data_IF_546911085308
#
_entry.id   IF_546911085308
#
_cell.length_a   1.000
_cell.length_b   1.000
_cell.length_c   1.000
_cell.angle_alpha   90.00
_cell.angle_beta   90.00
_cell.angle_gamma   90.00
#
_symmetry.space_group_name_H-M   'P 1'
#
loop_
_entity.id
_entity.type
_entity.pdbx_description
1 polymer ?
#
# COMPACT_ATOMS: atom_id res chain seq x y z
N UNK A 1 15.57 14.02 1.73
CA UNK A 1 14.18 14.85 1.23
C UNK A 1 13.13 13.79 1.74
N UNK A 2 11.81 15.00 2.49
CA UNK A 2 10.65 14.05 2.39
C UNK A 2 9.56 14.73 1.28
N UNK A 3 8.74 14.57 1.17
CA UNK A 3 7.28 14.85 0.29
C UNK A 3 6.42 14.48 0.76
N UNK A 4 5.39 15.17 1.11
CA UNK A 4 4.68 14.66 2.05
C UNK A 4 2.99 14.78 0.79
N UNK A 5 2.62 13.51 0.54
CA UNK A 5 1.26 13.42 -0.11
C UNK A 5 0.02 14.05 0.30
N UNK A 6 -0.03 15.32 -0.34
CA UNK A 6 -1.44 16.27 -0.63
C UNK A 6 -0.69 17.28 0.48
N UNK A 7 0.13 17.86 0.59
CA UNK A 7 1.42 18.89 0.99
C UNK A 7 2.15 19.64 -0.09
N UNK A 8 2.18 20.73 -0.42
CA UNK A 8 3.06 21.02 -1.18
C UNK A 8 4.75 21.20 -0.90
N UNK A 9 4.67 21.33 0.45
CA UNK A 9 6.12 21.43 1.52
C UNK A 9 7.23 20.02 1.26
N UNK A 10 8.34 20.86 0.45
CA UNK A 10 9.48 20.21 0.45
C UNK A 10 10.19 20.04 2.01
N UNK A 11 10.67 19.05 2.38
CA UNK A 11 11.65 18.70 3.99
C UNK A 11 13.02 18.15 3.40
N UNK A 12 13.73 18.83 4.36
CA UNK A 12 14.90 18.92 4.28
C UNK A 12 15.01 17.30 5.69
N UNK A 13 15.62 16.46 5.36
CA UNK A 13 15.58 15.05 6.22
C UNK A 13 17.15 14.76 6.60
N UNK A 14 17.98 15.63 7.56
CA UNK A 14 19.17 15.36 8.05
C UNK A 14 19.35 13.78 8.80
N UNK A 15 20.44 13.83 8.83
CA UNK A 15 21.03 12.17 9.02
C UNK A 15 21.02 13.28 10.80
N UNK A 16 20.30 11.33 11.19
CA UNK A 16 20.32 11.67 12.82
C UNK A 16 20.62 10.87 13.74
N UNK A 17 21.29 9.85 13.29
CA UNK A 17 22.61 9.47 14.04
C UNK A 17 23.59 8.63 13.34
N UNK A 18 24.77 7.78 13.38
CA UNK A 18 25.49 7.41 13.21
C UNK A 18 24.43 5.37 13.32
N UNK A 19 24.71 4.54 12.06
CA UNK A 19 24.30 3.64 12.29
C UNK A 19 25.80 2.65 12.39
N UNK A 20 26.31 1.46 13.65
CA UNK A 20 27.13 0.52 12.94
C UNK A 20 26.77 -1.01 12.82
N UNK A 21 25.32 -0.87 12.37
CA UNK A 21 24.87 -2.22 11.79
C UNK A 21 24.67 -2.59 10.46
N UNK A 22 24.91 -1.71 9.31
CA UNK A 22 24.78 -1.59 8.02
C UNK A 22 24.74 0.15 7.47
N UNK A 23 24.15 0.22 6.12
CA UNK A 23 25.09 1.10 5.40
C UNK A 23 23.71 1.73 4.60
N UNK A 24 23.52 2.57 4.23
CA UNK A 24 22.60 3.24 3.42
C UNK A 24 22.46 2.79 1.92
N UNK A 25 21.32 2.58 1.55
CA UNK A 25 20.87 1.97 0.06
C UNK A 25 21.76 2.97 -1.10
N UNK A 26 22.45 4.12 -0.97
CA UNK A 26 22.63 4.74 -1.73
C UNK A 26 24.15 4.28 -1.59
N UNK A 27 25.18 4.05 -0.48
CA UNK A 27 26.17 3.64 -0.11
C UNK A 27 26.12 2.07 -1.02
N UNK A 28 25.47 1.20 -0.67
CA UNK A 28 25.58 -0.08 -1.10
C UNK A 28 25.53 -0.27 -2.61
N UNK A 29 24.31 0.63 -3.32
CA UNK A 29 24.54 1.44 -4.71
C UNK A 29 26.13 1.71 -5.02
N UNK A 30 26.91 2.87 -5.16
CA UNK A 30 28.04 3.11 -4.95
C UNK A 30 29.44 1.64 -4.83
N UNK A 31 28.99 1.14 -4.03
CA UNK A 31 29.66 -0.21 -3.34
C UNK A 31 29.87 -1.09 -5.06
N UNK A 32 28.71 -1.63 -5.06
CA UNK A 32 27.95 -1.95 -6.39
C UNK A 32 28.92 -1.26 -7.68
N UNK A 33 28.27 -0.56 -8.18
CA UNK A 33 29.24 0.52 -9.28
C UNK A 33 30.66 0.14 -9.07
N UNK A 34 31.06 0.51 -8.08
CA UNK A 34 32.95 0.16 -8.00
C UNK A 34 32.92 -1.15 -8.37
N UNK A 35 32.11 -2.13 -7.92
CA UNK A 35 32.89 -3.74 -7.83
C UNK A 35 32.46 -4.02 -9.30
N UNK A 36 31.79 -3.48 -10.27
CA UNK A 36 31.13 -3.86 -11.20
C UNK A 36 31.87 -2.76 -12.47
N UNK A 37 32.98 -1.64 -12.09
CA UNK A 37 33.70 -1.01 -12.74
C UNK A 37 32.51 -0.38 -13.54
N UNK A 38 31.27 0.35 -13.25
CA UNK A 38 30.93 1.62 -13.53
C UNK A 38 30.95 2.91 -12.69
N UNK A 39 30.56 4.13 -13.71
CA UNK A 39 30.70 5.40 -13.48
C UNK A 39 30.05 5.98 -11.98
N UNK A 40 31.31 6.12 -11.40
CA UNK A 40 30.75 6.15 -9.57
C UNK A 40 29.76 7.06 -9.59
N UNK A 41 28.56 7.00 -8.62
CA UNK A 41 27.98 8.06 -8.47
C UNK A 41 28.27 9.61 -7.99
N UNK A 42 27.46 10.62 -7.68
CA UNK A 42 28.32 11.85 -7.23
C UNK A 42 27.82 11.68 -5.76
N UNK A 43 28.15 12.73 -5.31
CA UNK A 43 28.16 12.72 -3.82
C UNK A 43 26.30 12.91 -3.48
N UNK A 44 25.79 12.65 -2.38
CA UNK A 44 24.26 12.66 -2.17
C UNK A 44 24.42 13.69 -2.08
N UNK A 45 25.07 14.95 -1.18
CA UNK A 45 24.97 16.13 -1.30
C UNK A 45 24.33 16.78 -2.61
N UNK A 46 25.74 16.44 -3.53
CA UNK A 46 25.50 17.32 -5.10
C UNK A 46 24.24 16.76 -5.54
N UNK A 47 23.72 15.67 -5.93
CA UNK A 47 22.16 15.28 -5.69
C UNK A 47 21.43 15.80 -5.16
N UNK A 48 21.16 15.54 -3.68
CA UNK A 48 20.31 16.68 -3.15
C UNK A 48 20.32 18.40 -3.49
N UNK A 49 21.71 18.67 -3.25
CA UNK A 49 21.23 20.16 -4.44
C UNK A 49 21.19 20.41 -4.79
N UNK A 50 21.19 19.22 -5.93
CA UNK A 50 21.01 19.20 -7.85
C UNK A 50 19.79 19.68 -7.75
N UNK A 51 18.66 18.67 -7.25
CA UNK A 51 17.25 18.50 -7.21
C UNK A 51 16.52 19.69 -6.75
N UNK A 52 17.00 19.90 -5.09
CA UNK A 52 16.28 21.23 -4.64
C UNK A 52 16.34 22.10 -5.21
N UNK A 53 17.64 22.37 -5.95
CA UNK A 53 17.81 23.74 -6.57
C UNK A 53 16.94 23.98 -8.30
N UNK A 54 17.26 22.45 -9.06
CA UNK A 54 15.89 22.56 -10.04
C UNK A 54 14.99 22.37 -9.91
N UNK A 55 14.33 21.73 -9.00
CA UNK A 55 12.68 21.93 -8.74
C UNK A 55 12.10 22.29 -7.34
N UNK A 56 13.10 23.00 -6.96
CA UNK A 56 12.02 23.58 -5.48
C UNK A 56 12.25 25.46 -5.32
N UNK A 57 11.28 26.32 -5.28
CA UNK A 57 11.12 27.58 -4.46
C UNK A 57 10.83 27.66 -3.23
N UNK A 58 10.78 29.10 -2.71
CA UNK A 58 10.39 29.23 -1.80
C UNK A 58 9.37 29.83 -1.53
N UNK A 59 8.27 29.42 -0.30
CA UNK A 59 7.32 30.01 -0.43
C UNK A 59 7.45 29.98 1.51
N UNK A 60 6.68 31.37 1.85
CA UNK A 60 7.25 31.57 3.39
C UNK A 60 7.55 30.78 4.55
N UNK A 61 9.05 30.73 3.89
CA UNK A 61 10.08 30.01 4.49
C UNK A 61 10.30 28.98 4.43
N UNK A 62 8.82 28.14 3.32
CA UNK A 62 9.38 26.92 3.21
C UNK A 62 9.59 26.46 2.02
N UNK A 63 10.21 25.32 1.81
CA UNK A 63 10.62 24.83 -0.07
C UNK A 63 9.30 24.11 0.23
N UNK A 64 9.06 24.67 -1.48
CA UNK A 64 7.69 24.35 -2.37
C UNK A 64 8.09 23.58 -3.79
N UNK A 65 7.35 22.26 -4.39
CA UNK A 65 7.11 22.40 -5.87
C UNK A 65 7.21 23.61 -6.60
N UNK A 66 8.06 23.88 -7.39
CA UNK A 66 7.63 25.10 -8.50
C UNK A 66 6.65 24.64 -9.53
N UNK A 67 6.30 23.57 -9.26
CA UNK A 67 5.01 22.90 -10.38
C UNK A 67 3.86 23.04 -9.67
N UNK A 68 3.83 23.54 -8.23
CA UNK A 68 2.88 23.87 -7.51
C UNK A 68 1.79 24.25 -7.83
N UNK A 69 0.65 23.88 -8.14
CA UNK A 69 -0.68 25.03 -8.30
C UNK A 69 -1.61 24.80 -7.48
N UNK A 70 -2.10 26.02 -6.96
CA UNK A 70 -3.33 25.71 -5.55
C UNK A 70 -4.26 25.56 -6.44
N UNK A 71 -4.96 25.43 -7.52
CA UNK A 71 -6.26 25.09 -8.24
C UNK A 71 -6.18 24.18 -9.65
N UNK A 72 -5.20 23.22 -9.97
CA UNK A 72 -4.80 22.52 -10.66
C UNK A 72 -5.47 22.47 -12.10
N UNK A 73 -7.60 22.23 -11.37
CA UNK A 73 -8.15 22.14 -12.36
C UNK A 73 -9.19 23.70 -12.30
N UNK A 74 -8.66 24.51 -12.11
CA UNK A 74 -9.70 25.66 -12.35
C UNK A 74 -10.24 26.17 -13.79
N UNK A 75 -9.02 25.96 -14.54
CA UNK A 75 -9.47 26.02 -16.08
C UNK A 75 -9.93 24.76 -17.09
N UNK A 76 -9.18 23.73 -16.61
CA UNK A 76 -9.40 22.81 -17.54
C UNK A 76 -8.77 21.27 -16.96
N UNK A 77 -9.08 20.11 -17.14
CA UNK A 77 -8.93 18.77 -16.93
C UNK A 77 -7.72 18.34 -17.93
N UNK A 78 -7.02 17.35 -17.33
CA UNK A 78 -5.56 17.04 -18.67
C UNK A 78 -6.52 15.87 -19.39
N UNK A 79 -7.50 15.83 -19.88
CA UNK A 79 -8.39 14.95 -20.43
C UNK A 79 -8.48 15.43 -22.00
N UNK A 80 -8.83 14.33 -22.80
CA UNK A 80 -9.00 14.81 -24.93
C UNK A 80 -9.90 16.16 -24.63
N UNK A 81 -11.15 16.15 -23.76
CA UNK A 81 -11.88 17.18 -24.00
C UNK A 81 -11.69 18.19 -23.43
N UNK A 82 -10.42 18.12 -21.83
CA UNK A 82 -10.50 19.22 -21.19
C UNK A 82 -11.39 19.54 -20.26
N UNK A 83 -12.51 18.33 -20.08
CA UNK A 83 -13.39 18.27 -19.34
C UNK A 83 -13.12 17.17 -18.20
N UNK A 84 -13.90 17.36 -17.35
CA UNK A 84 -13.94 15.56 -16.53
C UNK A 84 -14.96 14.12 -17.49
N UNK A 85 -14.31 13.65 -17.17
CA UNK A 85 -14.64 12.34 -18.05
C UNK A 85 -15.15 11.01 -17.79
N UNK A 86 -16.32 10.78 -17.00
CA UNK A 86 -16.97 9.92 -16.68
C UNK A 86 -16.95 8.87 -17.21
N UNK A 87 -16.89 7.45 -16.29
CA UNK A 87 -16.31 6.10 -16.60
C UNK A 87 -17.40 5.41 -17.83
N UNK A 88 -17.25 5.05 -18.60
CA UNK A 88 -18.09 4.20 -19.23
C UNK A 88 -19.02 2.44 -18.28
N UNK A 89 -20.43 2.80 -18.27
CA UNK A 89 -20.72 1.50 -17.45
C UNK A 89 -19.99 0.06 -17.69
N UNK A 90 -19.86 -0.08 -16.97
CA UNK A 90 -19.41 -1.60 -16.67
C UNK A 90 -20.33 -2.33 -15.94
N UNK A 91 -20.80 -3.53 -16.32
CA UNK A 91 -21.71 -3.85 -15.28
C UNK A 91 -20.28 -4.92 -14.82
N UNK A 92 -21.13 -4.85 -12.97
CA UNK A 92 -20.26 -6.39 -12.14
C UNK A 92 -20.18 -7.38 -12.91
N UNK A 93 -19.03 -8.39 -12.46
CA UNK A 93 -19.44 -9.96 -13.23
C UNK A 93 -19.05 -10.62 -11.37
N UNK A 94 -19.18 -10.29 -10.31
CA UNK A 94 -19.56 -10.56 -8.95
C UNK A 94 -19.84 -11.70 -8.79
N UNK A 95 -19.40 -13.13 -8.80
CA UNK A 95 -20.18 -13.99 -8.21
C UNK A 95 -20.74 -14.01 -6.81
N UNK A 96 -21.89 -13.47 -7.04
CA UNK A 96 -22.64 -13.53 -5.99
C UNK A 96 -23.15 -14.30 -5.20
N UNK A 97 -23.83 -15.88 -6.14
CA UNK A 97 -24.25 -17.43 -6.20
C UNK A 97 -23.23 -17.78 -5.23
N UNK A 98 -21.85 -17.52 -5.02
CA UNK A 98 -20.67 -18.78 -4.82
C UNK A 98 -20.89 -18.69 -3.19
N UNK A 99 -20.80 -19.69 -2.41
CA UNK A 99 -20.38 -19.43 -0.74
C UNK A 99 -19.29 -19.35 -0.68
N UNK A 100 -19.56 -18.50 0.75
CA UNK A 100 -18.13 -18.15 1.31
C UNK A 100 -18.44 -16.99 1.76
N UNK A 101 -17.08 -15.96 2.18
CA UNK A 101 -16.40 -14.93 2.58
C UNK A 101 -15.94 -14.02 1.89
N UNK A 102 -16.06 -12.65 1.46
CA UNK A 102 -15.04 -11.72 1.32
C UNK A 102 -14.01 -11.51 1.94
N UNK A 103 -12.56 -11.65 1.63
CA UNK A 103 -11.70 -11.27 2.23
C UNK A 103 -11.09 -9.53 2.12
N UNK A 104 -11.57 -8.96 3.44
CA UNK A 104 -11.14 -7.88 3.22
C UNK A 104 -9.85 -7.49 3.23
N UNK A 105 -9.00 -6.71 2.64
CA UNK A 105 -7.59 -6.18 3.61
C UNK A 105 -7.73 -4.42 3.68
N UNK A 106 -7.42 -4.33 4.97
CA UNK A 106 -7.89 -3.10 5.76
C UNK A 106 -6.04 -2.31 5.79
N UNK A 107 -6.21 -1.41 6.11
CA UNK A 107 -4.56 -0.56 6.88
C UNK A 107 -5.16 -0.30 8.11
N UNK A 108 -4.06 -0.80 8.68
CA UNK A 108 -4.09 -0.43 10.32
C UNK A 108 -3.70 0.52 11.02
N UNK A 109 -4.05 1.38 11.83
CA UNK A 109 -3.84 2.42 12.15
C UNK A 109 -2.26 2.71 13.30
N UNK A 110 -1.34 1.47 13.22
CA UNK A 110 -0.56 1.62 14.14
C UNK A 110 0.37 0.67 13.53
N UNK A 111 0.36 0.61 12.35
CA UNK A 111 1.45 -0.15 11.33
C UNK A 111 1.08 0.60 10.30
N UNK A 112 2.78 0.47 8.92
CA UNK A 112 2.15 0.64 8.00
C UNK A 112 2.88 -0.31 7.33
N UNK A 113 1.90 -0.72 6.59
CA UNK A 113 1.99 -2.24 6.31
C UNK A 113 2.69 -3.58 6.79
N UNK A 114 3.80 -3.46 6.62
CA UNK A 114 4.28 -4.95 7.10
C UNK A 114 4.99 -4.29 8.06
N UNK A 115 5.49 -2.69 8.82
CA UNK A 115 6.54 -2.33 9.15
C UNK A 115 5.41 -1.53 10.15
N UNK A 116 6.36 -1.33 11.34
CA UNK A 116 5.89 -1.78 13.14
C UNK A 116 5.06 -2.74 13.97
N UNK A 117 3.88 -2.17 14.09
CA UNK A 117 3.39 -3.66 15.09
C UNK A 117 2.33 -4.52 13.90
N UNK A 118 2.21 -5.69 14.34
CA UNK A 118 1.67 -6.55 13.65
C UNK A 118 0.23 -6.85 14.00
N UNK A 119 -0.95 -6.91 13.54
CA UNK A 119 -2.51 -7.81 14.07
C UNK A 119 -2.22 -8.92 12.74
N UNK A 120 -2.04 -10.04 13.48
CA UNK A 120 -2.14 -10.78 12.72
C UNK A 120 -3.88 -12.11 12.94
N UNK A 121 -4.37 -11.23 13.47
CA UNK A 121 -5.62 -11.64 14.06
C UNK A 121 -6.85 -11.62 13.01
N UNK A 122 -7.67 -12.69 12.46
CA UNK A 122 -8.43 -12.52 11.33
C UNK A 122 -10.01 -12.13 12.28
N UNK A 123 -10.31 -11.30 11.47
CA UNK A 123 -11.92 -10.51 12.04
C UNK A 123 -13.00 -10.82 11.49
N UNK A 124 -13.59 -11.80 12.53
CA UNK A 124 -14.36 -12.58 11.72
C UNK A 124 -15.88 -12.28 12.53
N UNK A 125 -17.34 -11.67 11.68
CA UNK A 125 -18.69 -11.46 11.80
C UNK A 125 -19.07 -12.84 13.51
N UNK A 126 -20.22 -11.74 13.95
CA UNK A 126 -20.42 -12.57 15.39
C UNK A 126 -21.42 -13.53 15.10
N UNK A 127 -21.58 -13.78 14.00
CA UNK A 127 -23.19 -14.84 13.77
C UNK A 127 -22.30 -15.59 13.98
N UNK A 128 -20.94 -16.07 13.07
CA UNK A 128 -20.13 -17.45 12.83
C UNK A 128 -19.98 -17.92 14.08
N UNK A 129 -20.00 -17.46 15.45
CA UNK A 129 -20.08 -18.57 16.90
C UNK A 129 -18.42 -18.50 17.38
N UNK A 130 -17.72 -17.74 16.73
CA UNK A 130 -16.56 -17.97 17.49
C UNK A 130 -15.66 -17.19 18.40
N UNK A 131 -15.30 -17.74 19.20
CA UNK A 131 -14.55 -17.05 20.16
C UNK A 131 -12.90 -16.58 19.38
N UNK A 132 -12.61 -15.41 20.60
CA UNK A 132 -11.17 -14.67 20.27
C UNK A 132 -10.51 -15.75 20.82
N UNK A 133 -9.46 -15.84 19.87
CA UNK A 133 -8.54 -17.56 20.14
C UNK A 133 -8.58 -18.61 19.58
N UNK A 134 -9.70 -18.88 18.68
CA UNK A 134 -10.29 -19.79 18.06
C UNK A 134 -9.41 -19.93 17.13
N UNK A 135 -8.84 -21.16 16.42
CA UNK A 135 -7.96 -21.65 15.31
C UNK A 135 -8.98 -21.64 13.95
N UNK A 136 -8.69 -20.78 13.10
CA UNK A 136 -9.78 -21.35 11.86
C UNK A 136 -8.58 -21.17 10.60
N UNK A 137 -9.00 -21.79 9.62
CA UNK A 137 -8.29 -22.31 8.11
C UNK A 137 -9.59 -20.90 7.45
N UNK A 138 -8.27 -20.44 6.72
CA UNK A 138 -9.21 -19.98 5.25
C UNK A 138 -8.69 -21.09 4.27
N UNK A 139 -9.78 -21.13 3.17
CA UNK A 139 -8.95 -21.45 1.80
C UNK A 139 -10.13 -20.90 0.93
N UNK A 140 -9.17 -21.30 -0.33
CA UNK A 140 -9.90 -21.10 -1.54
C UNK A 140 -8.75 -22.03 -2.76
N UNK A 141 -9.22 -22.12 -4.08
CA UNK A 141 -8.07 -22.19 -4.70
C UNK A 141 -6.79 -22.11 -4.60
N UNK A 142 -7.05 -21.11 -4.53
CA UNK A 142 -4.95 -20.39 -4.47
C UNK A 142 -4.93 -21.00 -3.32
N UNK A 143 -4.95 -21.29 -2.25
CA UNK A 143 -3.86 -21.54 -0.93
C UNK A 143 -5.16 -21.60 0.15
N UNK A 144 -4.57 -22.07 1.40
CA UNK A 144 -4.62 -22.54 2.46
C UNK A 144 -3.64 -22.51 3.52
N UNK A 145 -4.61 -21.07 4.72
CA UNK A 145 -4.10 -20.82 5.80
C UNK A 145 -4.45 -20.84 7.14
N UNK A 146 -4.31 -21.36 8.26
CA UNK A 146 -4.75 -21.00 9.72
C UNK A 146 -4.58 -19.40 10.51
N UNK A 147 -5.23 -19.33 10.85
CA UNK A 147 -5.34 -17.82 11.66
C UNK A 147 -5.83 -17.68 12.63
N UNK A 148 -5.71 -16.96 13.59
CA UNK A 148 -6.42 -16.53 15.05
C UNK A 148 -7.83 -15.82 15.09
N UNK A 149 -8.89 -16.50 15.63
CA UNK A 149 -10.17 -15.60 15.35
C UNK A 149 -9.87 -14.30 16.27
N UNK A 150 -10.48 -12.99 15.75
CA UNK A 150 -11.23 -12.29 16.30
C UNK A 150 -12.68 -11.78 16.05
N UNK A 151 -13.94 -12.18 16.73
CA UNK A 151 -14.81 -11.53 16.58
C UNK A 151 -15.24 -10.27 16.47
N UNK A 152 -16.09 -9.97 15.61
CA UNK A 152 -16.31 -8.09 15.28
C UNK A 152 -17.49 -8.26 14.89
N UNK A 153 -18.31 -7.14 15.99
CA UNK A 153 -19.78 -6.24 15.27
C UNK A 153 -19.59 -5.51 14.64
N UNK A 154 -18.71 -5.28 13.98
CA UNK A 154 -18.38 -3.94 12.92
C UNK A 154 -18.04 -4.53 11.47
N UNK A 155 -18.44 -6.05 11.47
CA UNK A 155 -18.23 -6.94 10.09
C UNK A 155 -19.45 -7.06 9.76
N UNK A 156 -19.77 -7.03 7.85
CA UNK A 156 -20.49 -7.63 7.84
C UNK A 156 -20.82 -8.91 7.64
N UNK A 157 -22.30 -9.65 7.81
CA UNK A 157 -22.13 -10.72 7.66
C UNK A 157 -21.24 -12.02 6.60
N UNK A 158 -21.17 -11.33 5.21
CA UNK A 158 -20.48 -12.03 4.28
C UNK A 158 -19.06 -11.64 4.48
N UNK A 159 -18.69 -11.08 5.36
CA UNK A 159 -17.00 -10.45 5.55
C UNK A 159 -16.29 -10.97 6.09
N UNK A 160 -15.01 -11.57 6.03
CA UNK A 160 -14.19 -11.86 7.09
C UNK A 160 -12.35 -10.59 6.81
N UNK A 161 -11.85 -10.53 7.60
CA UNK A 161 -11.04 -9.10 7.46
C UNK A 161 -9.68 -9.38 8.22
N UNK A 162 -8.57 -9.00 7.23
CA UNK A 162 -7.02 -8.75 7.36
C UNK A 162 -6.48 -7.49 7.12
N UNK A 163 -5.87 -7.19 8.40
CA UNK A 163 -5.06 -6.23 8.13
C UNK A 163 -4.17 -6.15 7.05
N UNK A 164 -3.30 -5.08 6.54
CA UNK A 164 -2.61 -5.34 5.33
C UNK A 164 -1.22 -5.55 6.40
N UNK A 165 -0.36 -6.26 5.50
CA UNK A 165 0.62 -6.86 6.09
C UNK A 165 0.32 -8.11 7.25
N UNK A 166 -0.47 -8.50 7.40
CA UNK A 166 -1.13 -9.20 8.20
C UNK A 166 -0.27 -10.65 7.83
N UNK A 167 -0.07 -11.58 8.89
CA UNK A 167 0.08 -12.84 8.16
C UNK A 167 -0.57 -13.82 7.21
N UNK A 168 0.00 -14.10 6.04
CA UNK A 168 -0.12 -14.99 4.86
C UNK A 168 -1.50 -14.25 4.03
N UNK A 169 -2.29 -13.33 4.02
CA UNK A 169 -3.35 -12.72 3.45
C UNK A 169 -2.94 -13.03 1.48
N UNK A 170 -1.55 -12.55 1.02
CA UNK A 170 -1.38 -12.70 0.15
C UNK A 170 -0.96 -14.26 -0.82
N UNK A 171 -1.26 -14.83 0.51
CA UNK A 171 -1.05 -16.81 -0.12
C UNK A 171 -2.42 -16.88 -0.64
N UNK A 172 -3.84 -16.51 0.03
CA UNK A 172 -5.20 -16.56 -0.82
C UNK A 172 -5.63 -15.39 -1.66
N UNK A 173 -4.85 -14.46 -2.05
CA UNK A 173 -4.76 -13.67 -3.16
C UNK A 173 -4.42 -14.36 -4.79
N UNK A 174 -5.46 -13.97 -5.58
CA UNK A 174 -4.89 -14.62 -7.08
C UNK A 174 -3.93 -13.93 -7.69
N UNK A 175 -2.72 -14.18 -8.31
CA UNK A 175 -1.77 -13.88 -9.47
C UNK A 175 -2.38 -13.03 -10.55
N UNK A 176 -3.59 -12.76 -10.94
CA UNK A 176 -4.25 -11.96 -11.90
C UNK A 176 -4.19 -10.25 -11.80
N UNK A 177 -4.30 -9.59 -13.10
CA UNK A 177 -4.18 -8.02 -12.82
C UNK A 177 -5.56 -7.97 -13.33
N UNK A 178 -6.03 -6.30 -13.14
CA UNK A 178 -7.39 -5.96 -14.03
C UNK A 178 -6.80 -5.90 -15.19
N UNK A 179 -7.81 -6.27 -16.37
CA UNK A 179 -7.32 -6.11 -18.07
C UNK A 179 -7.58 -4.62 -18.47
N UNK A 180 -8.07 -3.60 -17.73
CA UNK A 180 -7.45 -2.30 -18.33
C UNK A 180 -6.53 -1.45 -17.47
N UNK A 181 -6.48 -1.64 -15.86
CA UNK A 181 -5.53 -1.24 -15.50
C UNK A 181 -4.22 -1.58 -15.33
N UNK A 182 -4.05 -2.49 -15.75
CA UNK A 182 -2.95 -4.01 -14.75
C UNK A 182 -3.04 -3.91 -13.81
N UNK A 183 -3.73 -3.51 -12.53
CA UNK A 183 -3.68 -3.42 -11.35
C UNK A 183 -3.78 -4.97 -10.68
N UNK A 184 -2.76 -5.29 -9.69
CA UNK A 184 -3.29 -6.73 -8.73
C UNK A 184 -4.83 -6.49 -8.45
N UNK A 185 -5.41 -7.28 -8.14
CA UNK A 185 -7.12 -7.73 -7.88
C UNK A 185 -6.65 -8.75 -6.70
N UNK A 186 -7.35 -8.03 -5.30
CA UNK A 186 -7.24 -8.31 -4.11
C UNK A 186 -8.48 -9.15 -3.66
N UNK A 187 -9.72 -8.40 -3.60
CA UNK A 187 -10.64 -8.61 -2.76
C UNK A 187 -12.09 -8.84 -3.35
N UNK A 188 -11.69 -9.57 -4.79
CA UNK A 188 -12.82 -10.29 -5.71
C UNK A 188 -13.43 -11.64 -5.43
N UNK A 189 -12.22 -11.83 -4.67
CA UNK A 189 -12.27 -13.56 -4.40
C UNK A 189 -12.87 -14.10 -2.99
N UNK A 190 -14.06 -15.01 -3.09
CA UNK A 190 -14.44 -15.47 -1.68
C UNK A 190 -13.74 -16.47 -0.98
N UNK A 191 -13.48 -16.55 0.16
CA UNK A 191 -12.91 -17.95 1.09
C UNK A 191 -13.91 -18.50 1.54
N UNK A 192 -13.81 -20.01 1.97
CA UNK A 192 -14.40 -20.90 2.29
C UNK A 192 -13.35 -20.85 4.06
N UNK A 193 -14.04 -21.44 5.27
CA UNK A 193 -13.77 -20.88 6.49
C UNK A 193 -14.12 -22.04 7.13
N UNK A 194 -13.46 -22.78 8.24
CA UNK A 194 -13.46 -23.97 8.49
C UNK A 194 -12.77 -23.93 10.34
N UNK A 195 -13.58 -23.79 11.19
CA UNK A 195 -12.82 -24.49 12.41
C UNK A 195 -11.37 -25.48 12.07
N UNK A 196 -10.29 -25.38 12.84
CA UNK A 196 -9.23 -26.14 13.04
C UNK A 196 -9.47 -27.01 14.20
#
# INVERSE_FOLDING_TARGET
>A
MKLSYGHEFIGQMHKAYESDIGISEYELCSKLMAHFNYEPLQSEEAILQGVINSHSTLRDGHLISKTYETLPYEKTFYTPSGKFEFFDECDDEFDNDSEGFYLLATKQNKSLNSQFIKDDYLYVPLHVGLNKGDKVILSNQYGKCEYIAMPSDRLRSDCVMLHSGAKNANRLTPPYASQEGHCAIYQEIKVQMEKA
#
